data_IF_043947644035
#
_entry.id   IF_043947644035
#
_cell.length_a   1.000
_cell.length_b   1.000
_cell.length_c   1.000
_cell.angle_alpha   90.00
_cell.angle_beta   90.00
_cell.angle_gamma   90.00
#
_symmetry.space_group_name_H-M   'P 1'
#
loop_
_entity.id
_entity.type
_entity.pdbx_description
1 polymer ?
#
# COMPACT_ATOMS: atom_id res chain seq x y z
N UNK A 1 -2.36 6.62 -36.51
CA UNK A 1 -1.29 7.23 -35.75
C UNK A 1 -1.36 6.45 -34.78
N UNK A 2 -0.15 5.69 -34.92
CA UNK A 2 -0.31 4.12 -33.50
C UNK A 2 0.83 4.84 -32.55
N UNK A 3 -0.25 5.62 -31.45
CA UNK A 3 0.61 5.86 -30.24
C UNK A 3 0.99 4.65 -29.54
N UNK A 4 2.45 4.60 -30.12
CA UNK A 4 3.54 3.57 -29.25
C UNK A 4 3.72 3.99 -27.58
N UNK A 5 3.20 3.92 -27.03
CA UNK A 5 3.21 3.93 -25.68
C UNK A 5 4.16 2.73 -25.18
N UNK A 6 5.75 3.70 -25.14
CA UNK A 6 6.73 3.59 -24.71
C UNK A 6 7.03 3.46 -22.85
N UNK A 7 6.16 2.50 -22.63
CA UNK A 7 6.44 2.35 -20.96
C UNK A 7 8.06 2.47 -20.59
N UNK A 8 8.12 4.06 -19.97
CA UNK A 8 9.58 3.95 -19.55
C UNK A 8 9.33 2.75 -18.42
N UNK A 9 9.70 1.81 -18.37
CA UNK A 9 9.75 1.18 -17.07
C UNK A 9 11.13 2.00 -16.38
N UNK A 10 10.46 2.54 -15.11
CA UNK A 10 11.09 3.35 -13.94
C UNK A 10 12.59 2.11 -13.81
N UNK A 11 13.59 2.48 -13.71
CA UNK A 11 14.92 1.18 -13.48
C UNK A 11 14.71 1.09 -11.36
N UNK A 12 13.86 -0.16 -11.74
CA UNK A 12 13.85 -0.56 -10.39
C UNK A 12 15.20 -1.03 -9.86
N UNK A 13 15.43 -0.40 -8.74
CA UNK A 13 17.03 -0.03 -8.32
C UNK A 13 18.05 -1.67 -8.26
N UNK A 14 18.74 -1.37 -9.09
CA UNK A 14 20.52 -2.41 -9.21
C UNK A 14 19.78 -4.17 -9.16
N UNK A 15 19.87 -4.56 -10.28
CA UNK A 15 20.31 -5.88 -10.55
C UNK A 15 22.11 -6.34 -10.43
N UNK A 16 22.57 -5.65 -8.73
CA UNK A 16 23.26 -7.08 -8.77
C UNK A 16 22.28 -8.19 -7.99
N UNK A 17 22.71 -9.25 -9.05
CA UNK A 17 22.32 -10.56 -8.35
C UNK A 17 22.61 -10.96 -7.59
N UNK A 18 22.56 -10.48 -6.15
CA UNK A 18 22.16 -11.08 -4.95
C UNK A 18 21.09 -11.35 -4.54
N UNK A 19 21.09 -12.31 -3.10
CA UNK A 19 19.95 -12.36 -2.67
C UNK A 19 19.04 -11.82 -2.34
N UNK A 20 17.42 -11.44 -3.02
CA UNK A 20 16.83 -10.49 -1.85
C UNK A 20 15.85 -11.04 -1.46
N UNK A 21 15.12 -10.81 -0.41
CA UNK A 21 13.75 -11.08 0.54
C UNK A 21 12.38 -10.40 -0.44
N UNK A 22 11.90 -11.07 -0.66
CA UNK A 22 10.05 -10.36 -1.43
C UNK A 22 8.98 -10.69 -0.24
N UNK A 23 8.90 -9.36 0.17
CA UNK A 23 7.66 -9.39 1.18
C UNK A 23 6.44 -9.12 0.32
N UNK A 24 5.22 -9.67 0.75
CA UNK A 24 4.01 -9.68 -0.12
C UNK A 24 3.05 -9.48 1.02
N UNK A 25 2.20 -8.05 1.36
CA UNK A 25 1.11 -8.13 2.32
C UNK A 25 0.24 -8.06 1.46
N UNK A 26 -0.43 -9.79 1.65
CA UNK A 26 -1.58 -9.90 0.95
C UNK A 26 -2.89 -9.71 1.59
N UNK A 27 -3.77 -9.38 0.48
CA UNK A 27 -5.70 -8.93 1.07
C UNK A 27 -5.45 -7.49 2.07
N UNK A 28 -4.62 -6.54 1.82
CA UNK A 28 -4.44 -5.43 2.36
C UNK A 28 -5.89 -4.53 2.07
N UNK A 29 -6.45 -4.21 2.78
CA UNK A 29 -7.91 -3.32 2.99
C UNK A 29 -6.79 -2.00 2.48
N UNK A 30 -6.98 -1.51 1.45
CA UNK A 30 -6.79 -0.18 1.07
C UNK A 30 -7.68 -0.08 -0.01
N UNK A 31 -8.81 0.43 0.42
CA UNK A 31 -10.14 0.55 -0.46
C UNK A 31 -10.01 2.29 0.24
N UNK A 32 -10.18 2.96 -1.08
CA UNK A 32 -11.12 4.45 -1.16
C UNK A 32 -12.43 4.44 -1.25
N UNK A 33 -12.96 5.32 -0.84
CA UNK A 33 -14.81 5.72 -1.01
C UNK A 33 -14.99 6.73 -0.90
N UNK A 34 -15.62 7.34 -1.57
CA UNK A 34 -16.67 8.80 -1.19
C UNK A 34 -17.66 8.79 -0.36
N UNK A 35 -17.07 9.19 0.66
CA UNK A 35 -17.53 9.35 1.89
C UNK A 35 -17.99 11.64 1.68
N UNK A 36 -19.35 11.57 1.72
CA UNK A 36 -19.88 13.36 1.56
C UNK A 36 -19.16 13.92 0.24
N UNK A 37 -18.15 14.82 0.10
CA UNK A 37 -17.54 15.10 -0.89
C UNK A 37 -16.51 14.80 -0.76
N UNK A 38 -15.66 13.68 -0.58
CA UNK A 38 -14.19 14.00 -0.21
C UNK A 38 -13.88 12.19 -0.49
N UNK A 39 -12.91 11.72 -1.14
CA UNK A 39 -12.41 10.48 -0.63
C UNK A 39 -11.61 10.26 0.27
N UNK A 40 -11.94 8.91 0.79
CA UNK A 40 -11.22 8.97 2.27
C UNK A 40 -11.31 7.10 2.28
N UNK A 41 -10.17 6.76 2.65
CA UNK A 41 -9.67 5.29 3.04
C UNK A 41 -10.75 4.93 3.86
N UNK A 42 -11.15 3.90 3.68
CA UNK A 42 -12.50 2.82 4.36
C UNK A 42 -11.62 2.62 5.75
N UNK A 43 -11.82 3.03 6.79
CA UNK A 43 -11.18 2.12 8.03
C UNK A 43 -12.04 1.75 8.69
N UNK A 44 -12.69 0.53 10.00
CA UNK A 44 -12.87 0.10 10.57
C UNK A 44 -13.64 1.55 12.21
N UNK A 45 -12.92 2.23 12.21
CA UNK A 45 -13.21 3.34 13.63
C UNK A 45 -13.68 4.44 13.01
N UNK A 46 -13.17 4.91 11.43
CA UNK A 46 -14.50 6.40 11.25
C UNK A 46 -15.44 6.02 10.38
N UNK A 47 -15.50 4.84 9.13
CA UNK A 47 -16.25 4.52 8.46
C UNK A 47 -17.05 3.34 8.68
N UNK A 48 -17.42 2.77 10.13
CA UNK A 48 -18.05 1.60 10.63
C UNK A 48 -19.66 1.74 9.92
N UNK A 49 -20.22 2.99 10.18
CA UNK A 49 -21.58 3.02 9.95
C UNK A 49 -22.29 3.09 8.55
N UNK A 50 -21.24 3.57 7.89
CA UNK A 50 -21.02 3.71 6.12
C UNK A 50 -20.94 1.99 5.86
N UNK A 51 -19.51 1.50 6.09
CA UNK A 51 -19.61 0.17 5.82
C UNK A 51 -20.98 -1.02 5.86
N UNK A 52 -21.30 -0.82 7.49
CA UNK A 52 -22.50 -1.89 7.58
C UNK A 52 -23.71 -1.24 6.53
N UNK A 53 -23.83 -0.04 6.17
CA UNK A 53 -25.26 0.45 5.18
C UNK A 53 -24.80 -0.73 3.51
N UNK A 54 -23.55 -0.61 3.35
CA UNK A 54 -23.09 -1.30 2.39
C UNK A 54 -23.07 -2.87 2.65
N UNK A 55 -23.19 -3.53 3.41
CA UNK A 55 -23.57 -5.14 4.18
C UNK A 55 -22.05 -5.39 3.83
N UNK A 56 -21.20 -4.19 4.79
CA UNK A 56 -19.89 -4.80 4.45
C UNK A 56 -19.35 -5.16 6.13
N UNK A 57 -18.38 -6.04 6.61
CA UNK A 57 -18.43 -6.18 7.78
C UNK A 57 -17.00 -4.62 8.02
N UNK A 58 -17.27 -3.72 9.37
CA UNK A 58 -16.51 -3.02 9.38
C UNK A 58 -15.40 -3.40 9.99
N UNK A 59 -15.09 -4.52 10.99
CA UNK A 59 -13.88 -5.38 11.28
C UNK A 59 -12.58 -5.80 10.13
N UNK A 60 -13.29 -6.18 8.87
CA UNK A 60 -12.04 -6.22 7.74
C UNK A 60 -11.63 -5.02 7.25
N UNK A 61 -12.26 -4.04 7.78
CA UNK A 61 -11.10 -2.65 7.09
C UNK A 61 -10.33 -2.00 8.21
N UNK A 62 -9.27 -2.62 7.79
CA UNK A 62 -8.13 -2.42 8.50
C UNK A 62 -6.63 -2.35 7.70
N UNK A 63 -6.76 -1.06 7.59
CA UNK A 63 -5.80 -0.33 6.64
C UNK A 63 -4.72 0.30 7.64
N UNK A 64 -4.67 0.37 8.38
CA UNK A 64 -4.10 0.45 10.03
C UNK A 64 -2.36 -0.65 9.73
N UNK A 65 -3.40 -2.05 9.82
CA UNK A 65 -2.12 -2.73 9.92
C UNK A 65 -1.29 -3.03 8.69
N UNK A 66 -1.57 -2.66 7.79
CA UNK A 66 -0.63 -2.46 6.32
C UNK A 66 0.69 -1.28 6.23
N UNK A 67 -0.28 -0.11 6.99
CA UNK A 67 0.70 0.77 8.04
C UNK A 67 1.49 0.42 8.25
N UNK A 68 1.11 0.12 9.79
CA UNK A 68 2.58 -0.61 10.87
C UNK A 68 3.38 -1.60 10.29
N UNK A 69 3.30 -2.61 9.37
CA UNK A 69 3.84 -3.66 8.32
C UNK A 69 4.85 -3.15 7.31
N UNK A 70 4.41 -1.52 6.81
CA UNK A 70 5.14 -1.22 5.88
C UNK A 70 6.02 -0.06 6.56
N UNK A 71 5.87 0.52 7.64
CA UNK A 71 6.89 1.24 8.86
C UNK A 71 7.63 0.08 9.11
N UNK A 72 7.69 -1.16 9.93
CA UNK A 72 8.52 -1.76 10.41
C UNK A 72 9.86 -2.70 9.20
N UNK A 73 8.86 -2.93 7.97
CA UNK A 73 9.64 -3.44 6.91
C UNK A 73 10.85 -2.08 6.29
N UNK A 74 10.28 -1.39 5.79
CA UNK A 74 10.92 0.08 5.42
C UNK A 74 12.17 0.51 6.30
N UNK A 75 11.96 0.31 7.79
CA UNK A 75 12.93 0.88 8.79
C UNK A 75 13.84 0.00 9.22
N UNK A 76 13.75 -1.53 8.54
CA UNK A 76 14.74 -2.85 9.13
C UNK A 76 15.70 -2.76 8.44
N UNK A 77 16.73 -3.16 9.01
CA UNK A 77 17.94 -3.03 8.30
C UNK A 77 18.44 -3.53 6.80
N UNK A 78 17.56 -4.56 6.54
CA UNK A 78 17.60 -5.08 5.47
C UNK A 78 16.79 -4.32 3.93
N UNK A 79 15.80 -3.09 4.66
CA UNK A 79 15.22 -2.44 3.55
C UNK A 79 16.55 -0.96 3.06
N UNK A 80 17.62 -0.70 4.18
CA UNK A 80 18.61 0.35 4.36
C UNK A 80 19.68 -0.49 3.52
N UNK A 81 19.85 -1.92 3.31
CA UNK A 81 20.93 -2.50 2.72
C UNK A 81 20.43 -3.01 1.13
N UNK A 82 19.09 -2.29 0.42
CA UNK A 82 18.30 -2.30 -0.97
C UNK A 82 18.18 -4.23 -0.62
N UNK A 83 18.19 -5.12 0.29
CA UNK A 83 17.55 -6.29 0.40
C UNK A 83 16.29 -6.76 0.63
N UNK A 84 15.66 -5.94 0.73
CA UNK A 84 14.11 -6.33 0.72
C UNK A 84 13.48 -5.16 -0.41
N UNK A 85 12.44 -6.37 -1.21
CA UNK A 85 11.61 -5.98 -2.29
C UNK A 85 9.71 -5.76 -1.30
N UNK A 86 9.21 -4.87 -1.43
CA UNK A 86 8.48 -4.93 -0.82
C UNK A 86 6.87 -5.07 -1.85
N UNK A 87 5.68 -5.31 -1.81
CA UNK A 87 4.37 -5.33 -2.56
C UNK A 87 3.93 -5.54 -1.54
N UNK A 88 2.13 -4.63 -2.26
CA UNK A 88 0.85 -4.98 -1.43
C UNK A 88 0.28 -5.77 -1.94
N UNK A 89 -0.78 -6.69 -2.13
CA UNK A 89 -1.62 -7.02 -2.77
C UNK A 89 -2.77 -7.08 -1.60
N UNK A 90 -3.59 -5.79 -2.35
CA UNK A 90 -4.96 -5.23 -2.24
C UNK A 90 -6.01 -6.10 -2.39
N UNK A 91 -7.30 -6.26 -1.33
CA UNK A 91 -8.15 -7.29 -1.78
C UNK A 91 -9.16 -7.43 -2.77
N UNK A 92 -8.60 -5.81 -3.82
CA UNK A 92 -9.51 -5.33 -5.17
C UNK A 92 -8.72 -5.69 -5.67
N UNK A 93 -7.44 -7.11 -6.17
CA UNK A 93 -6.53 -6.92 -6.70
C UNK A 93 -5.66 -6.05 -7.69
N UNK A 94 -5.30 -5.15 -6.88
CA UNK A 94 -4.44 -4.42 -7.10
C UNK A 94 -3.14 -4.72 -6.76
N UNK A 95 -1.75 -4.69 -7.51
CA UNK A 95 -1.05 -5.05 -6.93
C UNK A 95 0.50 -3.57 -7.06
N UNK A 96 0.93 -3.38 -5.58
CA UNK A 96 1.32 -2.25 -5.64
C UNK A 96 3.05 -2.40 -5.29
N UNK A 97 3.97 -1.97 -5.90
CA UNK A 97 5.36 -1.93 -5.65
C UNK A 97 5.73 -1.31 -4.78
N UNK A 98 6.47 -1.41 -4.22
CA UNK A 98 7.12 0.17 -3.18
C UNK A 98 8.04 -0.14 -3.33
N UNK A 99 8.81 1.35 -3.96
CA UNK A 99 10.40 1.93 -3.72
C UNK A 99 11.19 2.12 -2.04
N UNK A 100 12.18 1.01 -1.97
CA UNK A 100 13.01 0.95 -1.35
C UNK A 100 12.97 2.15 -0.35
N UNK A 101 13.15 3.31 -1.49
CA UNK A 101 13.58 4.55 -1.09
C UNK A 101 12.29 5.57 -0.30
N UNK A 102 10.90 4.58 -0.78
CA UNK A 102 9.78 5.51 -0.20
C UNK A 102 10.14 5.72 1.10
N UNK A 103 9.29 7.36 1.89
CA UNK A 103 9.01 7.40 2.88
C UNK A 103 7.95 7.37 3.21
N UNK A 104 7.06 6.44 4.07
CA UNK A 104 5.96 6.75 4.58
C UNK A 104 5.68 7.24 5.56
N UNK A 105 4.62 7.80 5.28
CA UNK A 105 4.01 8.64 6.68
C UNK A 105 3.75 8.14 7.54
N UNK A 106 4.31 8.62 8.91
CA UNK A 106 4.27 8.25 10.49
C UNK A 106 3.16 8.29 10.94
N UNK A 107 2.48 9.01 10.94
CA UNK A 107 1.07 9.52 11.09
C UNK A 107 0.21 8.42 10.32
N UNK A 108 -1.10 8.09 10.41
CA UNK A 108 -2.29 7.49 9.89
C UNK A 108 -2.90 8.30 9.06
N UNK A 109 -3.29 9.53 9.40
CA UNK A 109 -3.91 10.21 8.77
C UNK A 109 -3.26 10.67 7.65
N UNK A 110 -2.04 10.79 7.41
CA UNK A 110 -0.99 11.22 6.32
C UNK A 110 -1.22 10.23 5.27
N UNK A 111 -1.32 8.90 5.76
CA UNK A 111 -0.73 7.59 5.25
C UNK A 111 -1.96 7.29 4.44
N UNK A 112 -3.02 7.66 4.74
CA UNK A 112 -4.65 7.37 4.56
C UNK A 112 -4.69 8.59 3.46
N UNK A 113 -4.18 9.78 3.26
CA UNK A 113 -4.34 10.78 2.61
C UNK A 113 -3.26 10.64 0.80
N UNK A 114 -2.06 9.63 1.59
CA UNK A 114 -1.27 9.18 0.33
C UNK A 114 -1.78 8.06 -0.14
N UNK A 115 -2.71 6.86 0.10
CA UNK A 115 -3.31 5.84 -0.35
C UNK A 115 -4.60 6.20 -0.94
#
# INVERSE_FOLDING_TARGET
MDFKHKSKRLKTSDDKAGKKLIVILENSQLETAKIGKNYELLCSDKHGSFLRKQNKDPADYRPDITHQCLLMLLDSPLNRENLLQIYIHTAKNVLIEISPHTRIPRTYERFAGLM
#
